data_IF_071595252618
#
_entry.id   IF_071595252618
#
_cell.length_a   1.000
_cell.length_b   1.000
_cell.length_c   1.000
_cell.angle_alpha   90.00
_cell.angle_beta   90.00
_cell.angle_gamma   90.00
#
_symmetry.space_group_name_H-M   'P 1'
#
loop_
_entity.id
_entity.type
_entity.pdbx_description
1 polymer ?
#
# COMPACT_ATOMS: atom_id res chain seq x y z
N UNK A 1 22.63 -3.12 10.05
CA UNK A 1 21.65 -2.96 9.57
C UNK A 1 21.12 -1.61 9.41
N UNK A 2 20.81 -0.75 8.46
CA UNK A 2 21.14 0.29 8.03
C UNK A 2 19.58 0.76 8.94
N UNK A 3 19.54 1.90 8.87
CA UNK A 3 17.97 2.62 9.74
C UNK A 3 16.70 2.35 8.95
N UNK A 4 16.71 2.68 7.95
CA UNK A 4 16.10 2.36 6.95
C UNK A 4 15.33 0.95 7.06
N UNK A 5 16.60 -0.07 6.90
CA UNK A 5 16.35 -1.35 7.01
C UNK A 5 15.51 -1.86 8.37
N UNK A 6 15.62 -1.42 9.39
CA UNK A 6 15.51 -1.49 11.30
C UNK A 6 13.66 -0.59 11.00
N UNK A 7 13.60 0.05 10.32
CA UNK A 7 12.43 0.76 10.01
C UNK A 7 11.47 0.15 9.25
N UNK A 8 11.44 -0.56 8.23
CA UNK A 8 10.89 -1.57 7.51
C UNK A 8 10.41 -2.83 8.20
N UNK A 9 11.05 -3.22 9.20
CA UNK A 9 10.96 -4.34 9.88
C UNK A 9 10.21 -4.13 11.23
N UNK A 10 10.40 -2.85 11.95
CA UNK A 10 9.24 -2.60 12.70
C UNK A 10 7.92 -2.44 11.74
N UNK A 11 7.93 -1.78 10.74
CA UNK A 11 6.62 -1.83 10.06
C UNK A 11 5.95 -3.23 9.64
N UNK A 12 6.89 -4.19 9.14
CA UNK A 12 6.74 -5.41 9.04
C UNK A 12 6.03 -6.41 10.33
N UNK A 13 6.73 -6.09 11.36
CA UNK A 13 6.02 -6.67 13.10
C UNK A 13 4.76 -5.92 12.95
N UNK A 14 4.45 -4.61 12.46
CA UNK A 14 2.75 -3.91 12.55
C UNK A 14 1.74 -5.02 11.54
N UNK A 15 2.42 -5.03 10.25
CA UNK A 15 1.74 -5.86 9.51
C UNK A 15 1.30 -7.06 9.92
N UNK A 16 2.68 -8.03 10.73
CA UNK A 16 2.34 -9.33 11.04
C UNK A 16 1.58 -9.15 12.31
N UNK A 17 0.90 -8.52 13.05
CA UNK A 17 0.53 -8.00 14.36
C UNK A 17 -1.15 -8.24 13.89
N UNK A 18 -1.74 -7.15 12.65
CA UNK A 18 -2.74 -6.93 12.09
C UNK A 18 -3.11 -8.32 11.23
N UNK A 19 -1.99 -8.91 10.76
CA UNK A 19 -1.92 -10.62 9.97
C UNK A 19 -3.29 -11.15 11.40
N UNK A 20 -2.38 -11.72 12.29
CA UNK A 20 -3.15 -12.28 12.97
C UNK A 20 -4.29 -12.31 14.03
N UNK A 21 -4.53 -10.40 14.30
CA UNK A 21 -5.61 -10.32 14.47
C UNK A 21 -6.91 -10.12 13.61
N UNK A 22 -6.88 -9.48 12.51
CA UNK A 22 -7.91 -9.03 11.62
C UNK A 22 -8.41 -9.52 10.58
N UNK A 23 -6.92 -9.90 10.19
CA UNK A 23 -7.12 -10.57 7.94
C UNK A 23 -6.84 -11.49 8.16
N UNK A 24 -6.69 -12.77 9.32
CA UNK A 24 -6.77 -13.83 9.38
C UNK A 24 -7.82 -14.70 8.67
N UNK A 25 -9.12 -14.23 9.36
CA UNK A 25 -10.11 -14.60 9.40
C UNK A 25 -10.87 -13.89 8.02
N UNK A 26 -10.36 -13.18 8.04
CA UNK A 26 -11.02 -12.03 6.66
C UNK A 26 -11.40 -12.96 5.17
N UNK A 27 -11.07 -14.23 4.73
CA UNK A 27 -10.53 -14.74 3.81
C UNK A 27 -9.90 -14.22 2.08
N UNK A 28 -9.09 -12.92 2.74
CA UNK A 28 -9.05 -11.97 1.45
C UNK A 28 -7.26 -12.39 1.43
N UNK A 29 -6.44 -13.15 2.47
CA UNK A 29 -5.27 -13.74 2.84
C UNK A 29 -4.86 -15.11 1.89
N UNK A 30 -3.51 -14.87 1.17
CA UNK A 30 -3.05 -16.12 0.31
C UNK A 30 -2.24 -16.30 1.37
N UNK A 31 -2.09 -17.66 2.16
CA UNK A 31 -2.30 -18.37 3.01
C UNK A 31 -0.06 -18.60 2.31
N UNK A 32 -0.01 -18.56 1.64
CA UNK A 32 1.49 -18.96 0.83
C UNK A 32 2.11 -17.74 0.94
N UNK A 33 1.95 -16.44 0.76
CA UNK A 33 3.06 -15.65 1.14
C UNK A 33 2.69 -14.64 2.89
N UNK A 34 3.91 -14.34 3.21
CA UNK A 34 4.36 -13.98 4.28
C UNK A 34 4.42 -12.38 4.44
N UNK A 35 4.40 -11.48 5.43
CA UNK A 35 4.82 -10.16 5.86
C UNK A 35 6.30 -9.81 5.83
N UNK A 36 6.74 -9.29 4.39
CA UNK A 36 8.19 -9.41 4.23
C UNK A 36 8.55 -7.56 4.02
N UNK A 37 9.24 -7.05 4.44
CA UNK A 37 9.85 -5.59 4.01
C UNK A 37 11.04 -5.86 3.20
N UNK A 38 10.78 -5.41 1.98
CA UNK A 38 11.76 -5.87 0.79
C UNK A 38 12.28 -4.16 0.23
N UNK A 39 14.16 -4.53 0.27
CA UNK A 39 14.31 -3.54 -0.03
C UNK A 39 14.23 -2.00 0.39
N UNK A 40 14.05 -1.94 1.72
CA UNK A 40 13.97 -0.99 2.34
C UNK A 40 15.40 -0.22 1.97
N UNK A 41 15.35 1.41 1.94
CA UNK A 41 16.62 2.28 1.79
C UNK A 41 16.36 3.07 2.07
N UNK A 42 17.16 4.36 2.19
CA UNK A 42 17.10 5.61 2.36
C UNK A 42 17.13 6.37 0.94
N UNK A 43 16.16 7.49 0.96
CA UNK A 43 15.82 7.94 -0.23
C UNK A 43 15.30 9.61 0.51
N UNK A 44 16.74 10.51 0.63
CA UNK A 44 16.23 11.50 0.89
C UNK A 44 16.22 11.74 2.30
N UNK A 45 15.29 12.66 2.59
CA UNK A 45 14.87 12.76 4.27
C UNK A 45 14.11 11.73 4.41
N UNK A 46 13.74 10.60 3.66
CA UNK A 46 13.17 9.20 4.12
C UNK A 46 13.51 7.97 4.04
N UNK A 47 12.72 6.96 4.53
CA UNK A 47 12.88 5.37 4.17
C UNK A 47 11.87 5.26 3.21
N UNK A 48 12.33 4.49 2.27
CA UNK A 48 11.79 4.08 0.88
C UNK A 48 11.81 2.54 0.75
N UNK A 49 10.82 2.33 0.65
CA UNK A 49 10.54 0.13 0.76
C UNK A 49 9.29 -0.42 0.37
N UNK A 50 9.49 -1.57 0.19
CA UNK A 50 7.75 -2.25 -0.12
C UNK A 50 7.69 -3.09 0.94
N UNK A 51 6.63 -3.08 1.89
CA UNK A 51 5.94 -4.47 2.21
C UNK A 51 4.96 -5.24 1.56
N UNK A 52 5.65 -6.21 1.48
CA UNK A 52 4.13 -7.26 0.71
C UNK A 52 3.72 -7.89 2.22
N UNK A 53 2.50 -8.11 1.56
CA UNK A 53 1.47 -9.29 3.07
C UNK A 53 0.78 -10.03 2.48
N UNK A 54 -0.04 -11.16 3.07
CA UNK A 54 -0.81 -11.85 2.32
C UNK A 54 -2.23 -11.58 1.68
N UNK A 55 -2.13 -10.39 1.58
CA UNK A 55 -3.51 -9.24 1.00
C UNK A 55 -2.90 -7.89 0.23
N UNK A 56 -1.99 -7.25 0.53
CA UNK A 56 -1.73 -6.41 -0.54
C UNK A 56 -0.20 -6.59 -0.53
N UNK A 57 0.43 -5.60 -1.66
CA UNK A 57 1.95 -5.01 -1.13
C UNK A 57 1.69 -3.72 -1.82
N UNK A 58 2.56 -3.04 -0.55
CA UNK A 58 2.29 -1.46 -0.97
C UNK A 58 3.52 -0.33 -0.59
N UNK A 59 4.40 0.03 -1.89
CA UNK A 59 5.34 0.91 -1.84
C UNK A 59 4.85 1.63 -0.27
N UNK A 60 5.96 2.33 0.53
CA UNK A 60 5.77 2.65 1.79
C UNK A 60 6.76 3.59 2.08
N UNK A 61 6.59 5.13 2.22
CA UNK A 61 7.47 6.16 2.83
C UNK A 61 7.27 6.53 4.14
N UNK A 62 8.60 6.08 4.99
CA UNK A 62 8.34 6.85 6.52
C UNK A 62 9.61 6.93 6.98
N UNK A 63 9.99 7.87 7.85
CA UNK A 63 10.85 8.48 8.61
C UNK A 63 12.28 7.60 8.83
N UNK A 64 13.09 8.19 8.37
CA UNK A 64 14.49 7.64 8.34
C UNK A 64 14.83 6.36 9.22
N UNK A 65 14.57 6.70 10.08
CA UNK A 65 14.98 6.51 11.58
C UNK A 65 13.95 6.75 12.65
N UNK A 66 13.96 5.65 13.81
CA UNK A 66 12.98 5.66 14.69
C UNK A 66 13.37 7.42 16.04
N UNK A 67 12.08 8.36 15.89
CA UNK A 67 12.10 9.33 16.50
C UNK A 67 12.39 10.82 15.58
N UNK A 68 12.98 10.17 14.66
CA UNK A 68 13.30 11.60 13.28
C UNK A 68 11.57 11.95 12.67
N UNK A 69 11.81 12.69 12.37
CA UNK A 69 10.53 13.98 11.97
C UNK A 69 10.90 13.83 10.28
N UNK A 70 9.90 12.80 9.59
CA UNK A 70 9.74 12.75 8.55
C UNK A 70 9.01 14.21 7.44
N UNK A 71 9.62 14.85 6.77
CA UNK A 71 8.64 15.92 6.23
C UNK A 71 7.67 15.88 5.39
N UNK A 72 6.68 15.28 6.38
CA UNK A 72 5.38 15.34 5.54
C UNK A 72 4.29 16.37 5.82
N UNK A 73 4.69 17.34 4.19
CA UNK A 73 4.13 18.71 4.11
C UNK A 73 2.53 18.85 4.36
N UNK A 74 1.52 17.35 3.97
CA UNK A 74 0.33 17.16 3.83
C UNK A 74 0.08 16.26 4.73
N UNK A 75 -1.08 16.26 5.46
CA UNK A 75 -1.31 15.23 6.53
C UNK A 75 -2.45 13.96 5.89
N UNK A 76 -2.40 13.86 5.12
CA UNK A 76 -3.32 13.16 3.93
C UNK A 76 -2.23 12.70 2.71
N UNK A 77 -1.64 13.53 2.01
CA UNK A 77 -0.90 13.11 0.74
C UNK A 77 0.73 13.95 0.53
N UNK A 78 1.30 12.62 0.16
CA UNK A 78 2.60 12.85 -0.03
C UNK A 78 2.99 12.70 -1.74
N UNK A 79 3.36 13.32 -2.36
CA UNK A 79 3.69 13.24 -3.88
C UNK A 79 5.79 13.43 -3.65
N UNK A 80 6.23 12.13 -4.30
CA UNK A 80 7.84 12.06 -4.19
C UNK A 80 8.32 11.95 -5.88
N UNK A 81 8.77 12.84 -6.53
CA UNK A 81 9.79 12.55 -7.64
C UNK A 81 10.40 11.54 -7.98
N UNK A 82 10.12 10.42 -8.49
CA UNK A 82 11.14 9.52 -8.89
C UNK A 82 12.11 9.87 -10.26
N UNK A 83 12.36 9.09 -10.84
CA UNK A 83 12.99 8.93 -12.23
C UNK A 83 12.02 8.24 -13.13
N UNK A 84 11.40 7.02 -13.10
CA UNK A 84 10.29 6.82 -13.52
C UNK A 84 9.16 7.84 -13.41
N UNK A 85 8.87 8.57 -12.64
CA UNK A 85 7.90 9.50 -12.42
C UNK A 85 7.42 10.22 -11.09
N UNK A 86 6.36 10.95 -11.08
CA UNK A 86 6.06 11.71 -9.58
C UNK A 86 4.88 10.18 -9.03
N UNK A 87 5.05 9.83 -8.02
CA UNK A 87 3.67 9.01 -7.27
C UNK A 87 3.01 9.44 -6.24
N UNK A 88 2.24 9.29 -5.94
CA UNK A 88 1.23 9.87 -5.19
C UNK A 88 1.28 8.96 -4.20
N UNK A 89 1.44 9.34 -2.96
CA UNK A 89 1.09 8.29 -1.48
C UNK A 89 -0.22 9.37 -0.58
N UNK A 90 -0.73 8.06 0.04
CA UNK A 90 -1.70 7.96 0.96
C UNK A 90 -0.60 8.41 2.29
N UNK A 91 -0.68 9.67 3.03
CA UNK A 91 -0.25 9.77 4.12
C UNK A 91 -1.81 9.02 5.23
N UNK A 92 -1.20 8.42 6.52
CA UNK A 92 -1.57 7.50 7.55
C UNK A 92 -0.86 7.29 8.06
N UNK A 93 -1.47 7.65 9.66
CA UNK A 93 -1.00 7.51 11.34
C UNK A 93 -0.71 5.88 11.90
N UNK A 94 -0.15 5.29 12.29
CA UNK A 94 0.10 4.26 12.89
C UNK A 94 0.33 4.29 14.06
N UNK A 95 -0.02 3.69 14.98
CA UNK A 95 -0.02 3.65 16.82
C UNK A 95 0.96 2.98 16.97
N UNK A 96 1.94 4.05 17.40
CA UNK A 96 3.37 3.46 17.77
C UNK A 96 4.52 3.52 16.83
N UNK A 97 4.08 4.06 15.70
CA UNK A 97 4.85 3.04 14.80
C UNK A 97 5.75 5.12 14.21
N UNK A 98 4.08 5.77 14.04
CA UNK A 98 3.99 7.46 13.69
C UNK A 98 4.05 7.28 12.00
N UNK A 99 3.61 8.42 11.51
CA UNK A 99 3.23 8.35 10.21
C UNK A 99 3.79 8.02 9.09
N UNK A 100 3.38 7.03 8.15
CA UNK A 100 3.63 6.37 7.45
C UNK A 100 2.87 7.24 5.73
N UNK A 101 3.64 6.97 4.89
CA UNK A 101 2.92 7.35 2.80
C UNK A 101 3.08 6.26 2.83
N UNK A 102 1.59 5.35 2.36
CA UNK A 102 1.88 4.27 1.47
C UNK A 102 0.84 4.36 0.17
N UNK A 103 1.08 3.60 -0.89
CA UNK A 103 1.08 3.56 -2.42
C UNK A 103 0.72 1.71 -2.78
N UNK A 104 -0.59 1.64 -3.06
CA UNK A 104 -0.67 0.27 -3.44
C UNK A 104 -0.09 0.08 -4.72
N UNK A 105 0.44 -0.97 -4.59
CA UNK A 105 1.35 -1.65 -6.00
C UNK A 105 0.61 -2.98 -6.74
N UNK A 106 0.05 -3.90 -5.73
CA UNK A 106 -0.57 -4.92 -6.03
C UNK A 106 -1.54 -4.85 -5.19
N UNK A 107 -2.90 -5.25 -5.54
CA UNK A 107 -3.94 -6.23 -4.83
C UNK A 107 -4.84 -6.61 -5.83
N UNK A 108 -5.43 -7.49 -5.52
CA UNK A 108 -4.97 -8.50 -4.86
C UNK A 108 -3.99 -9.49 -4.84
N UNK A 109 -3.72 -9.57 -3.85
CA UNK A 109 -2.73 -10.72 -3.80
C UNK A 109 -2.79 -12.14 -4.29
N UNK A 110 -3.95 -13.09 -4.27
CA UNK A 110 -4.44 -13.82 -5.01
C UNK A 110 -3.17 -14.73 -6.11
N UNK A 111 -3.54 -13.62 -7.22
CA UNK A 111 -2.66 -13.92 -8.66
C UNK A 111 -0.66 -14.34 -8.54
N UNK A 112 -0.28 -14.26 -7.22
CA UNK A 112 0.85 -15.04 -6.97
C UNK A 112 0.81 -16.50 -6.44
N UNK A 113 1.76 -17.13 -7.20
CA UNK A 113 1.90 -18.27 -6.61
C UNK A 113 2.69 -18.97 -5.54
N UNK A 114 3.22 -17.95 -4.94
CA UNK A 114 4.02 -18.27 -3.80
C UNK A 114 4.81 -17.03 -3.08
N UNK A 115 5.65 -17.06 -2.19
CA UNK A 115 6.14 -15.86 -1.36
C UNK A 115 7.58 -15.29 -2.49
N UNK A 116 8.18 -15.81 -3.53
CA UNK A 116 9.52 -15.61 -4.35
C UNK A 116 8.94 -15.18 -5.09
N UNK A 117 7.59 -15.21 -5.59
CA UNK A 117 7.09 -14.92 -6.40
C UNK A 117 6.54 -13.31 -6.27
N UNK A 118 6.12 -12.97 -5.35
CA UNK A 118 5.30 -11.71 -4.52
C UNK A 118 6.90 -10.79 -4.35
N UNK A 119 7.82 -11.00 -3.68
CA UNK A 119 8.98 -10.38 -3.21
C UNK A 119 9.76 -10.19 -4.73
N UNK A 120 9.97 -11.48 -5.48
CA UNK A 120 10.59 -10.67 -6.88
C UNK A 120 10.05 -9.67 -7.41
N UNK A 121 8.52 -9.61 -7.68
CA UNK A 121 7.53 -8.39 -8.30
C UNK A 121 7.86 -7.05 -7.57
N UNK A 122 8.01 -7.73 -6.14
CA UNK A 122 7.55 -5.98 -5.19
C UNK A 122 9.34 -5.49 -5.26
N UNK A 123 10.22 -6.02 -5.73
CA UNK A 123 11.56 -5.91 -5.81
C UNK A 123 11.95 -5.19 -6.79
N UNK A 124 11.63 -5.85 -8.09
CA UNK A 124 11.21 -5.74 -9.23
C UNK A 124 10.43 -4.10 -9.63
N UNK A 125 9.06 -3.85 -8.84
CA UNK A 125 8.60 -2.50 -9.27
C UNK A 125 9.54 -1.17 -8.17
N UNK A 126 9.89 -1.94 -7.20
CA UNK A 126 10.89 -0.81 -6.12
C UNK A 126 12.20 -0.64 -7.41
N UNK A 127 13.32 -1.36 -7.93
CA UNK A 127 14.26 -0.96 -9.02
C UNK A 127 13.10 -0.16 -10.11
N UNK A 128 12.42 -0.25 -10.72
CA UNK A 128 11.81 0.02 -11.94
C UNK A 128 11.49 1.33 -11.60
N UNK A 129 11.06 1.70 -10.66
CA UNK A 129 10.74 3.22 -9.79
C UNK A 129 12.21 3.75 -9.64
N UNK A 130 13.03 3.40 -9.44
CA UNK A 130 14.58 3.90 -9.21
C UNK A 130 15.30 3.82 -10.90
N UNK A 131 15.18 3.22 -11.43
CA UNK A 131 15.76 3.42 -12.76
C UNK A 131 15.71 5.02 -14.04
N UNK A 132 16.55 5.01 -13.37
CA UNK A 132 16.54 6.35 -14.97
C UNK A 132 16.43 6.13 -16.44
N UNK A 133 16.76 4.67 -16.95
CA UNK A 133 16.05 4.39 -18.31
C UNK A 133 15.26 4.17 -18.44
N UNK A 134 13.89 4.05 -17.72
CA UNK A 134 12.91 3.47 -17.27
C UNK A 134 11.62 4.83 -17.47
N UNK A 135 12.37 5.79 -17.90
CA UNK A 135 11.97 7.53 -17.47
C UNK A 135 10.72 7.83 -18.91
N UNK A 136 11.27 6.87 -19.71
CA UNK A 136 9.83 6.76 -20.66
C UNK A 136 8.46 6.35 -20.60
N UNK A 137 7.48 7.61 -20.71
CA UNK A 137 6.32 7.31 -19.83
C UNK A 137 4.98 6.68 -20.94
N UNK A 138 3.97 5.78 -20.42
CA UNK A 138 3.13 6.74 -20.41
C UNK A 138 1.81 7.05 -19.30
N UNK A 139 1.53 7.94 -18.95
CA UNK A 139 0.28 8.10 -18.47
C UNK A 139 -0.48 7.57 -17.71
N UNK A 140 -0.34 6.98 -16.56
CA UNK A 140 -1.73 6.65 -16.40
C UNK A 140 -2.40 7.71 -16.44
N UNK A 141 -3.82 7.50 -16.57
CA UNK A 141 -4.82 8.14 -16.67
C UNK A 141 -5.31 7.72 -15.16
N UNK A 142 -5.90 8.85 -14.62
CA UNK A 142 -6.34 8.44 -13.19
C UNK A 142 -7.87 7.26 -13.44
N UNK A 143 -7.50 6.58 -12.88
CA UNK A 143 -8.49 5.50 -12.69
C UNK A 143 -9.58 6.46 -11.18
N UNK A 144 -10.55 6.79 -12.12
CA UNK A 144 -11.73 7.75 -10.92
C UNK A 144 -11.26 6.27 -9.40
N UNK A 145 -11.03 7.10 -8.77
CA UNK A 145 -11.68 6.95 -7.29
C UNK A 145 -12.96 6.51 -7.38
N UNK A 146 -13.56 5.42 -7.53
CA UNK A 146 -14.97 5.26 -7.48
C UNK A 146 -15.09 4.66 -5.91
N UNK A 147 -15.45 5.11 -5.23
CA UNK A 147 -16.11 5.48 -4.28
C UNK A 147 -16.31 3.83 -3.27
N UNK A 148 -15.08 3.68 -2.04
CA UNK A 148 -15.56 3.00 -0.80
C UNK A 148 -17.56 3.48 -0.58
N UNK A 149 -18.42 3.95 -0.97
CA UNK A 149 -19.65 4.24 -0.45
C UNK A 149 -19.96 3.03 -0.02
N UNK A 150 -18.76 2.92 1.31
CA UNK A 150 -20.14 1.15 2.13
C UNK A 150 -20.68 1.44 2.81
N UNK A 151 -22.17 2.58 2.42
CA UNK A 151 -22.90 2.79 2.94
C UNK A 151 -24.66 2.83 2.08
N UNK A 152 -24.44 1.86 1.28
CA UNK A 152 -25.24 1.00 0.77
C UNK A 152 -26.38 -0.36 0.75
N UNK A 153 -26.12 -0.20 2.44
CA UNK A 153 -26.98 -1.73 2.84
C UNK A 153 -27.28 -1.19 4.20
N UNK A 154 -28.75 -1.25 4.07
CA UNK A 154 -29.95 -1.08 5.05
C UNK A 154 -30.56 -0.59 5.14
N UNK A 155 -31.95 -0.96 3.42
CA UNK A 155 -33.25 -0.23 3.30
C UNK A 155 -33.68 -0.96 3.00
N UNK A 156 -35.07 -2.03 3.57
CA UNK A 156 -35.72 -2.71 3.52
C UNK A 156 -36.56 -2.60 2.88
N UNK A 157 -37.22 -3.42 2.05
CA UNK A 157 -39.21 -3.31 1.90
C UNK A 157 -39.79 -2.72 1.93
N UNK A 158 -40.68 -2.53 0.68
CA UNK A 158 -42.24 -2.78 0.46
C UNK A 158 -42.78 -2.69 -0.67
N UNK A 159 -43.72 -3.42 -1.08
CA UNK A 159 -44.96 -3.76 -2.31
C UNK A 159 -45.57 -2.72 -2.78
N UNK A 160 -46.15 -2.52 -3.93
CA UNK A 160 -47.83 -1.66 -4.41
C UNK A 160 -47.47 -1.25 -5.66
N UNK A 161 -47.81 -2.23 -6.87
CA UNK A 161 -48.99 -1.84 -7.73
C UNK A 161 -49.02 -0.96 -7.88
N UNK A 162 -49.67 -0.86 -9.08
CA UNK A 162 -51.12 -0.70 -10.07
C UNK A 162 -50.10 0.40 -11.16
N UNK A 163 -50.81 -0.62 -12.52
CA UNK A 163 -51.26 -0.17 -13.62
C UNK A 163 -51.63 1.14 -14.07
N UNK A 164 -51.46 1.42 -15.30
CA UNK A 164 -52.47 1.49 -16.20
C UNK A 164 -52.02 2.93 -16.98
N UNK A 165 -51.57 2.13 -18.48
CA UNK A 165 -51.35 2.81 -20.02
C UNK A 165 -52.42 3.88 -20.63
N UNK A 166 -52.47 4.66 -21.00
CA UNK A 166 -52.89 4.93 -22.63
C UNK A 166 -52.14 4.85 -23.48
#
# INVERSE_FOLDING_TARGET
MSDAAARGEKLADFYRRVHETSMRDSGLCNEALAVEPVGFRDFGPYALGVIVTPWFANLVVTAPCEGADAPFPDPARLQLRFPAGDVDFNVSEIDGFGRIAACSLFSPMDDFADHDAARTAARAALDALLDPAMSEAPKREPEPASALDRRALFGGRRRGDEEASP
#
